data_IF_906464271305
#
_entry.id   IF_906464271305
#
_cell.length_a   1.000
_cell.length_b   1.000
_cell.length_c   1.000
_cell.angle_alpha   90.00
_cell.angle_beta   90.00
_cell.angle_gamma   90.00
#
_symmetry.space_group_name_H-M   'P 1'
#
loop_
_entity.id
_entity.type
_entity.pdbx_description
1 polymer ?
#
# COMPACT_ATOMS: atom_id res chain seq x y z
N UNK A 1 51.17 -44.87 -42.66
CA UNK A 1 51.45 -44.34 -41.23
C UNK A 1 50.77 -42.56 -40.87
N UNK A 2 51.76 -41.63 -41.63
CA UNK A 2 51.46 -40.56 -41.24
C UNK A 2 50.14 -39.83 -41.63
N UNK A 3 49.51 -40.47 -42.90
CA UNK A 3 48.29 -39.80 -42.91
C UNK A 3 47.08 -40.21 -42.39
N UNK A 4 47.70 -41.31 -41.30
CA UNK A 4 46.40 -42.11 -40.56
C UNK A 4 46.59 -41.11 -39.04
N UNK A 5 47.85 -40.59 -38.65
CA UNK A 5 48.05 -39.98 -37.61
C UNK A 5 47.09 -38.14 -37.33
N UNK A 6 47.53 -37.74 -38.87
CA UNK A 6 46.52 -36.25 -39.02
C UNK A 6 45.16 -36.88 -39.20
N UNK A 7 44.31 -38.02 -39.35
CA UNK A 7 43.31 -38.06 -39.20
C UNK A 7 42.81 -38.15 -37.96
N UNK A 8 43.17 -38.75 -36.93
CA UNK A 8 43.66 -39.28 -35.58
C UNK A 8 43.23 -37.64 -34.71
N UNK A 9 44.23 -37.03 -35.24
CA UNK A 9 44.60 -36.09 -34.58
C UNK A 9 43.57 -34.92 -34.43
N UNK A 10 43.17 -34.47 -35.85
CA UNK A 10 42.01 -34.02 -36.80
C UNK A 10 40.44 -34.51 -35.73
N UNK A 11 40.44 -35.88 -35.35
CA UNK A 11 39.30 -36.26 -34.46
C UNK A 11 39.21 -36.27 -33.08
N UNK A 12 40.50 -36.05 -32.60
CA UNK A 12 40.90 -35.93 -31.09
C UNK A 12 40.27 -34.34 -30.67
N UNK A 13 40.99 -33.29 -31.74
CA UNK A 13 40.47 -32.03 -31.52
C UNK A 13 39.04 -31.63 -31.87
N UNK A 14 37.97 -32.30 -32.89
CA UNK A 14 37.20 -32.12 -32.92
C UNK A 14 36.26 -32.38 -31.59
N UNK A 15 36.50 -33.59 -30.95
CA UNK A 15 36.38 -34.03 -29.55
C UNK A 15 36.38 -33.12 -28.64
N UNK A 16 37.36 -32.68 -28.68
CA UNK A 16 37.51 -31.64 -27.83
C UNK A 16 36.76 -30.24 -27.85
N UNK A 17 36.86 -29.66 -28.89
CA UNK A 17 35.98 -28.67 -29.34
C UNK A 17 34.20 -28.83 -29.17
N UNK A 18 33.80 -30.49 -29.49
CA UNK A 18 32.21 -30.74 -28.91
C UNK A 18 31.97 -30.64 -27.06
N UNK A 19 32.85 -31.30 -26.80
CA UNK A 19 33.53 -31.40 -25.26
C UNK A 19 33.07 -29.72 -24.76
N UNK A 20 34.28 -29.10 -25.54
CA UNK A 20 34.19 -27.55 -24.51
C UNK A 20 32.63 -27.14 -25.12
N UNK A 21 32.07 -27.26 -25.84
CA UNK A 21 30.96 -26.31 -25.95
C UNK A 21 29.69 -27.70 -25.38
N UNK A 22 29.49 -28.37 -24.86
CA UNK A 22 28.83 -29.25 -24.24
C UNK A 22 29.09 -28.93 -22.78
N UNK A 23 30.89 -28.67 -21.99
CA UNK A 23 30.47 -28.81 -20.43
C UNK A 23 30.84 -26.99 -20.61
N UNK A 24 31.20 -26.56 -21.41
CA UNK A 24 30.51 -25.03 -21.57
C UNK A 24 29.73 -24.28 -20.55
N UNK A 25 29.79 -23.98 -19.55
CA UNK A 25 28.59 -23.62 -18.47
C UNK A 25 27.75 -22.51 -19.16
N UNK A 26 26.52 -22.95 -20.00
CA UNK A 26 25.67 -21.87 -20.74
C UNK A 26 24.96 -21.14 -19.36
N UNK A 27 25.87 -19.50 -19.73
CA UNK A 27 24.75 -18.39 -19.02
C UNK A 27 23.33 -18.70 -19.19
N UNK A 28 22.43 -19.11 -18.76
CA UNK A 28 21.33 -19.14 -18.27
C UNK A 28 21.10 -17.56 -17.93
N UNK A 29 19.45 -17.03 -19.06
CA UNK A 29 19.41 -15.85 -18.29
C UNK A 29 18.68 -16.08 -17.04
N UNK A 30 19.80 -15.77 -16.00
CA UNK A 30 19.04 -16.30 -14.26
C UNK A 30 17.84 -15.25 -13.80
N UNK A 31 16.42 -15.75 -14.53
CA UNK A 31 15.80 -15.18 -13.40
C UNK A 31 16.15 -15.60 -11.92
N UNK A 32 16.54 -14.78 -10.93
CA UNK A 32 16.84 -14.81 -9.62
C UNK A 32 16.02 -15.42 -9.27
N UNK A 33 16.27 -16.93 -8.76
CA UNK A 33 15.43 -17.82 -7.57
C UNK A 33 15.00 -17.19 -5.91
N UNK A 34 15.97 -15.81 -6.09
CA UNK A 34 15.47 -14.62 -4.60
C UNK A 34 14.12 -14.56 -5.18
N UNK A 35 14.25 -14.12 -6.38
CA UNK A 35 12.42 -12.99 -6.85
C UNK A 35 11.23 -14.07 -7.14
N UNK A 36 11.54 -15.60 -7.68
CA UNK A 36 10.77 -16.40 -6.86
C UNK A 36 10.44 -17.20 -6.06
N UNK A 37 11.44 -16.58 -4.35
CA UNK A 37 11.08 -17.05 -3.32
C UNK A 37 10.54 -16.13 -2.67
N UNK A 38 11.05 -14.96 -2.83
CA UNK A 38 10.39 -13.11 -2.35
C UNK A 38 8.98 -12.43 -2.76
N UNK A 39 8.73 -13.18 -3.59
CA UNK A 39 7.60 -12.50 -4.04
C UNK A 39 5.87 -13.03 -3.28
N UNK A 40 5.36 -12.39 -3.35
CA UNK A 40 3.79 -12.57 -2.00
C UNK A 40 2.78 -13.55 -2.67
N UNK A 41 3.30 -14.09 -3.38
CA UNK A 41 2.49 -15.03 -4.37
C UNK A 41 3.11 -16.40 -4.29
N UNK A 42 4.44 -16.28 -4.07
CA UNK A 42 4.87 -17.36 -3.92
C UNK A 42 4.68 -18.32 -2.95
N UNK A 43 4.71 -19.29 -3.03
CA UNK A 43 4.07 -20.43 -1.72
C UNK A 43 4.95 -20.10 -0.49
N UNK A 44 6.10 -19.77 -0.74
CA UNK A 44 7.29 -19.96 0.63
C UNK A 44 6.73 -18.80 1.36
N UNK A 45 6.27 -17.17 0.68
CA UNK A 45 5.90 -16.31 1.73
C UNK A 45 4.08 -16.47 1.83
N UNK A 46 3.63 -17.36 1.34
CA UNK A 46 2.41 -17.34 2.02
C UNK A 46 2.84 -19.08 3.41
N UNK A 47 3.60 -19.53 2.93
CA UNK A 47 4.04 -20.42 3.99
C UNK A 47 4.77 -20.04 5.44
N UNK A 48 5.58 -18.91 4.97
CA UNK A 48 6.32 -17.92 5.91
C UNK A 48 5.24 -17.13 6.82
N UNK A 49 3.92 -16.40 6.19
CA UNK A 49 3.03 -15.29 6.42
C UNK A 49 2.22 -16.36 7.44
N UNK A 50 1.96 -17.56 7.42
CA UNK A 50 1.14 -18.48 8.46
C UNK A 50 1.96 -19.17 9.28
N UNK A 51 3.12 -19.51 9.72
CA UNK A 51 3.94 -19.66 10.25
C UNK A 51 3.95 -18.42 11.29
N UNK A 52 4.13 -17.03 10.70
CA UNK A 52 4.59 -15.88 11.79
C UNK A 52 3.02 -15.75 12.15
N UNK A 53 2.01 -16.03 11.22
CA UNK A 53 0.72 -15.70 12.35
C UNK A 53 0.38 -16.72 13.08
N UNK A 54 0.57 -18.11 13.04
CA UNK A 54 0.35 -19.15 14.20
C UNK A 54 1.46 -19.06 15.33
N UNK A 55 2.72 -18.47 15.45
CA UNK A 55 3.24 -18.46 16.13
C UNK A 55 3.03 -16.79 17.17
N UNK A 56 1.93 -15.81 16.27
CA UNK A 56 1.91 -14.47 17.27
C UNK A 56 0.95 -15.35 18.44
N UNK A 57 1.06 -15.78 19.64
CA UNK A 57 0.25 -15.86 20.59
C UNK A 57 -0.39 -15.18 21.10
N UNK A 58 -0.14 -13.96 20.78
CA UNK A 58 -1.66 -13.12 21.49
C UNK A 58 -2.57 -12.21 20.32
N UNK A 59 -3.92 -11.94 20.64
CA UNK A 59 -4.15 -11.13 19.24
C UNK A 59 -3.71 -9.94 18.84
N UNK A 60 -3.22 -9.01 19.89
CA UNK A 60 -2.43 -8.13 19.44
C UNK A 60 -1.11 -8.45 18.61
N UNK A 61 -0.59 -9.22 19.03
CA UNK A 61 0.19 -9.98 18.33
C UNK A 61 0.23 -10.16 17.00
N UNK A 62 -1.13 -10.83 16.53
CA UNK A 62 -1.10 -11.23 14.93
C UNK A 62 -2.06 -9.99 14.55
N UNK A 63 -2.44 -8.86 15.31
CA UNK A 63 -2.73 -7.52 14.36
C UNK A 63 -1.34 -7.16 14.25
N UNK A 64 -0.69 -7.51 14.67
CA UNK A 64 0.92 -6.52 14.21
C UNK A 64 1.87 -7.52 13.27
N UNK A 65 1.84 -8.58 13.33
CA UNK A 65 1.63 -9.67 12.45
C UNK A 65 0.89 -9.44 10.71
N UNK A 66 -0.41 -8.90 11.04
CA UNK A 66 -1.31 -8.93 9.96
C UNK A 66 -0.58 -7.54 9.08
N UNK A 67 -0.42 -6.54 10.09
CA UNK A 67 0.40 -5.12 9.60
C UNK A 67 1.15 -5.36 8.75
N UNK A 68 2.18 -6.26 9.34
CA UNK A 68 3.86 -6.34 8.66
C UNK A 68 3.92 -7.05 7.31
N UNK A 69 2.22 -8.02 7.28
CA UNK A 69 1.86 -8.47 5.90
C UNK A 69 1.13 -7.68 4.84
N UNK A 70 0.23 -6.87 5.20
CA UNK A 70 0.29 -5.71 4.62
C UNK A 70 0.94 -4.92 3.79
N UNK A 71 1.97 -4.66 4.30
CA UNK A 71 2.81 -3.40 4.27
C UNK A 71 4.10 -4.19 3.29
N UNK A 72 3.99 -5.51 3.33
CA UNK A 72 4.68 -6.83 2.46
C UNK A 72 4.14 -6.20 1.25
N UNK A 73 2.76 -7.12 1.11
CA UNK A 73 1.89 -6.48 -0.27
C UNK A 73 2.54 -5.56 -0.99
N UNK A 74 2.20 -3.86 0.21
CA UNK A 74 2.10 -2.65 -0.50
C UNK A 74 3.60 -2.39 -1.34
N UNK A 75 4.46 -2.94 -0.51
CA UNK A 75 5.88 -2.88 -1.20
C UNK A 75 6.18 -3.61 -2.36
N UNK A 76 5.44 -4.64 -2.96
CA UNK A 76 5.79 -5.34 -3.58
C UNK A 76 4.73 -4.53 -5.07
N UNK A 77 4.11 -4.31 -4.49
CA UNK A 77 2.67 -3.56 -5.56
C UNK A 77 3.57 -2.39 -6.19
N UNK A 78 4.27 -1.48 -5.29
CA UNK A 78 5.16 -0.72 -5.48
C UNK A 78 6.11 -0.53 -6.35
N UNK A 79 7.07 -2.04 -6.61
CA UNK A 79 7.98 -2.15 -7.16
C UNK A 79 7.04 -2.36 -8.49
N UNK A 80 5.69 -3.31 -8.76
CA UNK A 80 5.55 -3.53 -9.74
C UNK A 80 4.48 -2.34 -10.48
N UNK A 81 4.10 -1.26 -9.87
CA UNK A 81 3.65 0.00 -10.72
C UNK A 81 4.69 0.30 -11.64
N UNK A 82 5.82 0.41 -10.87
CA UNK A 82 6.84 1.16 -11.74
C UNK A 82 7.36 0.32 -13.03
N UNK A 83 6.98 -1.02 -13.32
CA UNK A 83 7.46 -1.76 -14.21
C UNK A 83 6.08 -2.10 -15.41
N UNK A 84 4.95 -1.15 -15.25
CA UNK A 84 3.81 -1.48 -15.93
C UNK A 84 3.26 -2.83 -15.52
N UNK A 85 3.38 -3.84 -13.91
CA UNK A 85 2.18 -4.55 -13.82
C UNK A 85 1.15 -4.27 -13.23
N UNK A 86 0.46 -4.11 -14.13
CA UNK A 86 -0.91 -3.05 -13.08
C UNK A 86 -1.90 -4.39 -12.44
N UNK A 87 -2.13 -5.21 -13.29
CA UNK A 87 -2.43 -6.36 -12.67
C UNK A 87 -2.58 -7.08 -11.58
N UNK A 88 -1.22 -7.39 -11.65
CA UNK A 88 -0.31 -7.69 -10.21
C UNK A 88 -0.77 -6.60 -8.63
N UNK A 89 0.04 -5.20 -9.57
CA UNK A 89 -0.56 -4.28 -8.34
C UNK A 89 -1.69 -4.25 -7.75
N UNK A 90 -2.67 -4.67 -8.71
CA UNK A 90 -4.56 -4.47 -8.16
C UNK A 90 -4.00 -5.61 -7.27
N UNK A 91 -4.07 -6.93 -8.11
CA UNK A 91 -3.93 -7.92 -6.51
C UNK A 91 -3.36 -7.82 -5.82
N UNK A 92 -2.34 -7.34 -5.52
CA UNK A 92 -1.55 -7.18 -4.52
C UNK A 92 -2.16 -6.05 -3.11
N UNK A 93 -2.80 -5.30 -4.01
CA UNK A 93 -3.91 -3.79 -3.30
C UNK A 93 -4.76 -4.54 -2.69
N UNK A 94 -5.11 -5.22 -3.57
CA UNK A 94 -6.74 -6.17 -3.01
C UNK A 94 -6.33 -6.91 -1.87
N UNK A 95 -5.23 -7.70 -2.14
CA UNK A 95 -4.11 -8.55 -0.83
C UNK A 95 -4.76 -7.54 0.49
N UNK A 96 -4.02 -6.51 0.50
CA UNK A 96 -3.86 -5.41 1.77
C UNK A 96 -5.13 -5.73 2.00
N UNK A 97 -6.01 -4.95 0.95
CA UNK A 97 -7.58 -4.74 1.73
C UNK A 97 -7.79 -5.87 2.09
N UNK A 98 -7.45 -6.94 1.82
CA UNK A 98 -8.08 -8.33 2.64
C UNK A 98 -7.52 -8.61 4.06
N UNK A 99 -6.05 -7.92 4.26
CA UNK A 99 -5.36 -8.21 5.61
C UNK A 99 -5.85 -7.28 6.22
N UNK A 100 -6.45 -5.85 6.27
CA UNK A 100 -6.56 -4.76 6.65
C UNK A 100 -7.92 -5.48 7.09
N UNK A 101 -8.77 -5.46 6.30
CA UNK A 101 -10.39 -6.48 7.07
C UNK A 101 -10.15 -7.52 7.89
N UNK A 102 -9.57 -8.50 7.75
CA UNK A 102 -8.24 -9.28 9.14
C UNK A 102 -8.08 -8.52 10.45
N UNK A 103 -7.36 -8.03 10.37
CA UNK A 103 -6.93 -7.30 10.97
C UNK A 103 -7.90 -6.49 12.00
N UNK A 104 -9.11 -5.43 11.13
CA UNK A 104 -10.06 -5.21 11.82
C UNK A 104 -10.90 -6.05 12.45
N UNK A 105 -11.26 -7.25 11.56
CA UNK A 105 -12.56 -8.11 12.46
C UNK A 105 -11.67 -8.99 13.89
N UNK A 106 -10.60 -9.32 13.68
CA UNK A 106 -9.35 -9.72 14.80
C UNK A 106 -9.79 -8.60 15.96
N UNK A 107 -9.44 -7.47 15.89
CA UNK A 107 -9.68 -6.09 17.04
C UNK A 107 -10.68 -6.13 17.69
N UNK A 108 -11.95 -5.89 16.82
CA UNK A 108 -13.34 -5.82 17.35
C UNK A 108 -13.76 -7.31 18.06
N UNK A 109 -13.11 -8.55 17.54
CA UNK A 109 -13.45 -9.87 18.27
C UNK A 109 -12.95 -9.96 19.33
N UNK A 110 -11.65 -9.56 19.57
CA UNK A 110 -11.10 -9.67 20.57
C UNK A 110 -11.38 -8.59 21.57
N UNK A 111 -11.99 -7.11 21.24
CA UNK A 111 -12.45 -5.71 22.09
C UNK A 111 -10.94 -5.06 22.44
N UNK A 112 -10.12 -5.49 21.88
CA UNK A 112 -8.93 -4.68 21.98
C UNK A 112 -8.62 -3.53 21.42
N UNK A 113 -7.86 -2.95 22.32
CA UNK A 113 -7.75 -1.35 21.69
C UNK A 113 -6.59 -1.23 20.48
N UNK A 114 -6.90 -0.47 19.36
CA UNK A 114 -6.38 -0.44 17.79
C UNK A 114 -4.78 0.21 18.31
N UNK A 115 -3.58 -0.93 17.76
CA UNK A 115 -2.30 -0.71 18.50
C UNK A 115 -2.06 0.44 17.76
N UNK A 116 -1.25 1.36 18.50
CA UNK A 116 -0.78 2.52 17.93
C UNK A 116 0.11 2.26 16.71
N UNK A 117 1.13 1.54 16.76
CA UNK A 117 1.97 0.87 15.48
C UNK A 117 1.06 0.72 14.34
N UNK A 118 -0.11 0.08 14.61
CA UNK A 118 -0.82 0.27 13.60
C UNK A 118 -2.05 1.37 12.89
N UNK A 119 -2.00 2.13 13.81
CA UNK A 119 -2.41 3.31 13.23
C UNK A 119 -1.71 4.44 12.16
N UNK A 120 -0.34 4.33 12.99
CA UNK A 120 0.67 5.46 12.02
C UNK A 120 1.57 4.18 11.47
N UNK A 121 1.21 3.27 11.03
CA UNK A 121 1.69 2.53 9.59
C UNK A 121 0.77 2.59 8.91
N UNK A 122 -0.91 2.46 9.24
CA UNK A 122 -1.67 2.91 8.11
C UNK A 122 -1.99 3.78 7.76
N UNK A 123 -1.28 5.19 8.31
CA UNK A 123 -1.76 6.39 7.71
C UNK A 123 -0.62 6.26 6.49
N UNK A 124 0.80 5.78 7.09
CA UNK A 124 2.02 5.61 6.06
C UNK A 124 1.86 5.18 4.52
N UNK A 125 0.87 3.68 4.97
CA UNK A 125 0.53 2.90 3.91
C UNK A 125 -0.39 4.25 3.11
N UNK A 126 -1.42 4.58 3.22
CA UNK A 126 -2.44 5.09 2.61
C UNK A 126 -1.70 6.23 1.55
N UNK A 127 -0.59 6.92 2.26
CA UNK A 127 0.31 8.08 1.25
C UNK A 127 1.07 7.10 0.20
N UNK A 128 1.88 5.69 0.52
CA UNK A 128 2.36 4.71 -0.38
C UNK A 128 1.38 4.87 -1.14
N UNK A 129 0.14 3.83 -1.12
CA UNK A 129 -0.80 4.10 -1.81
C UNK A 129 -1.21 5.06 -3.18
N UNK A 130 -1.31 6.55 -2.19
CA UNK A 130 -1.47 7.90 -3.20
C UNK A 130 -0.23 7.83 -3.86
N UNK A 131 0.63 7.96 -3.80
CA UNK A 131 2.10 7.88 -4.89
C UNK A 131 1.88 6.78 -5.87
N UNK A 132 1.47 5.89 -5.15
CA UNK A 132 2.00 4.25 -6.16
C UNK A 132 0.45 4.79 -7.30
N UNK A 133 -0.57 5.14 -6.99
CA UNK A 133 -1.93 5.93 -7.90
C UNK A 133 -0.83 6.64 -9.33
N UNK A 134 0.13 7.47 -9.01
CA UNK A 134 0.45 8.41 -10.21
C UNK A 134 1.12 7.38 -11.21
N UNK A 135 1.75 6.31 -10.88
CA UNK A 135 2.48 5.12 -11.37
C UNK A 135 1.00 4.13 -12.77
N UNK A 136 -0.02 4.29 -11.76
CA UNK A 136 -1.30 3.44 -12.39
C UNK A 136 -2.15 4.45 -13.75
N UNK A 137 -2.53 3.34 -14.84
CA UNK A 137 -3.59 3.85 -15.72
C UNK A 137 -4.60 4.47 -15.04
N UNK A 138 -5.57 5.89 -15.27
CA UNK A 138 -6.34 6.05 -15.45
C UNK A 138 -7.52 5.64 -15.00
N UNK A 139 -7.84 4.46 -15.54
CA UNK A 139 -8.84 3.43 -15.94
C UNK A 139 -8.75 2.51 -14.37
N UNK A 140 -8.02 2.67 -13.95
CA UNK A 140 -8.01 1.58 -12.59
C UNK A 140 -7.97 2.13 -11.13
N UNK A 141 -7.44 3.63 -11.61
CA UNK A 141 -7.44 4.76 -10.05
C UNK A 141 -8.44 4.52 -9.13
N UNK A 142 -9.80 4.15 -10.03
CA UNK A 142 -11.05 3.84 -9.07
C UNK A 142 -11.14 2.75 -8.38
N UNK A 143 -9.82 1.46 -8.93
CA UNK A 143 -9.77 0.35 -7.73
C UNK A 143 -9.23 0.63 -6.76
N UNK A 144 -8.24 1.11 -7.11
CA UNK A 144 -7.16 2.22 -5.54
C UNK A 144 -7.79 2.70 -4.66
N UNK A 145 -8.70 3.58 -5.28
CA UNK A 145 -9.07 4.43 -4.39
C UNK A 145 -10.57 3.80 -3.43
N UNK A 146 -11.32 3.00 -3.98
CA UNK A 146 -12.23 2.35 -3.36
C UNK A 146 -11.30 1.29 -2.54
N UNK A 147 -10.51 0.95 -2.20
CA UNK A 147 -9.37 -0.28 -1.36
C UNK A 147 -9.06 0.62 -0.29
N UNK A 148 -8.26 1.87 -0.50
CA UNK A 148 -7.99 3.20 -0.02
C UNK A 148 -9.53 3.34 1.65
N UNK A 149 -10.42 3.57 0.75
CA UNK A 149 -11.80 4.14 1.20
C UNK A 149 -12.28 2.65 2.34
N UNK A 150 -12.27 1.82 1.62
CA UNK A 150 -12.67 0.49 2.34
C UNK A 150 -11.58 0.23 3.72
N UNK A 151 -10.08 0.42 3.44
CA UNK A 151 -9.29 0.33 4.58
C UNK A 151 -9.44 1.37 5.78
N UNK A 152 -9.76 2.68 5.37
CA UNK A 152 -9.98 3.78 5.98
C UNK A 152 -11.04 3.69 7.06
N UNK A 153 -11.98 3.12 6.19
CA UNK A 153 -13.31 2.96 7.16
C UNK A 153 -12.96 1.72 8.28
N UNK A 154 -12.80 0.76 8.12
CA UNK A 154 -12.20 -0.24 8.23
C UNK A 154 -11.88 0.26 9.92
N UNK A 155 -11.07 1.22 9.61
CA UNK A 155 -9.75 1.15 10.48
C UNK A 155 -10.46 2.65 11.43
N UNK A 156 -11.27 3.47 11.41
CA UNK A 156 -12.67 4.12 11.76
C UNK A 156 -13.43 3.71 12.64
N UNK A 157 -14.40 2.18 11.89
CA UNK A 157 -15.03 1.95 12.48
C UNK A 157 -14.63 0.82 13.77
N UNK A 158 -13.01 0.88 13.81
CA UNK A 158 -12.42 0.19 15.01
C UNK A 158 -12.16 1.00 15.88
N UNK A 159 -12.09 1.94 15.37
CA UNK A 159 -11.58 3.13 16.35
C UNK A 159 -12.78 3.90 17.62
N UNK A 160 -13.62 3.78 16.85
CA UNK A 160 -15.07 4.48 16.66
C UNK A 160 -15.80 3.47 18.11
N UNK A 161 -15.42 2.39 18.64
CA UNK A 161 -15.78 1.52 19.79
C UNK A 161 -16.90 2.11 20.68
N UNK A 162 -18.42 2.33 20.82
CA UNK A 162 -19.59 2.55 21.95
C UNK A 162 -18.69 2.44 23.21
N UNK A 163 -18.05 1.53 23.32
CA UNK A 163 -17.99 0.53 24.92
C UNK A 163 -16.57 1.62 26.01
N UNK A 164 -15.77 2.47 25.10
CA UNK A 164 -14.33 2.95 26.03
C UNK A 164 -15.12 4.45 26.02
N UNK A 165 -15.10 5.18 26.60
CA UNK A 165 -15.40 6.41 27.16
C UNK A 165 -14.27 8.08 26.33
N UNK A 166 -13.56 7.05 25.51
CA UNK A 166 -12.14 8.22 25.47
C UNK A 166 -11.88 7.75 23.95
N UNK A 167 -13.42 8.18 22.74
CA UNK A 167 -13.01 7.63 21.10
C UNK A 167 -13.29 8.88 20.51
N UNK A 168 -14.09 9.29 20.50
CA UNK A 168 -14.49 10.34 19.41
C UNK A 168 -12.47 11.13 18.98
N UNK A 169 -11.97 11.46 19.74
CA UNK A 169 -10.63 12.08 19.53
C UNK A 169 -9.57 11.12 18.78
N UNK A 170 -9.46 9.57 18.60
CA UNK A 170 -8.88 9.14 18.18
C UNK A 170 -8.67 8.49 16.62
N UNK A 171 -10.76 8.35 16.78
CA UNK A 171 -11.17 8.48 15.51
C UNK A 171 -10.63 9.77 14.56
N UNK A 172 -11.11 11.23 14.98
CA UNK A 172 -10.78 12.08 14.70
C UNK A 172 -9.49 12.50 14.26
N UNK A 173 -8.55 12.42 15.10
CA UNK A 173 -6.79 12.37 14.62
C UNK A 173 -6.65 11.62 13.58
N UNK A 174 -6.99 9.89 13.53
CA UNK A 174 -6.68 9.04 12.59
C UNK A 174 -7.46 9.83 11.62
N UNK A 175 -8.90 10.07 11.02
CA UNK A 175 -9.30 10.72 10.29
C UNK A 175 -8.47 11.94 9.17
N UNK A 176 -8.11 13.05 10.45
CA UNK A 176 -6.92 14.36 9.93
C UNK A 176 -6.01 13.70 9.27
N UNK A 177 -4.71 12.93 10.13
CA UNK A 177 -3.41 11.97 9.15
C UNK A 177 -4.17 11.77 8.26
N UNK A 178 -4.77 10.78 7.66
CA UNK A 178 -5.11 10.02 6.64
C UNK A 178 -5.43 11.36 5.82
N UNK A 179 -6.22 11.98 6.04
CA UNK A 179 -6.91 13.30 5.21
C UNK A 179 -6.09 14.44 4.54
N UNK A 180 -4.70 14.34 5.44
CA UNK A 180 -3.84 15.34 4.64
C UNK A 180 -2.54 14.43 4.02
N UNK A 181 -2.43 13.43 4.53
CA UNK A 181 -2.02 12.50 3.10
C UNK A 181 -2.89 12.09 1.86
N UNK A 182 -3.58 12.35 1.76
CA UNK A 182 -4.44 11.64 0.51
C UNK A 182 -4.64 13.10 -0.41
N UNK A 183 -4.72 14.61 0.55
CA UNK A 183 -4.92 15.58 -0.27
C UNK A 183 -4.18 16.97 0.64
N UNK A 184 -2.64 16.48 0.59
CA UNK A 184 -1.55 17.86 0.76
C UNK A 184 -2.28 19.28 1.21
N UNK A 185 -2.99 19.57 0.80
CA UNK A 185 -3.62 21.01 0.40
C UNK A 185 -4.87 21.11 0.91
N UNK A 186 -5.46 20.11 1.63
CA UNK A 186 -6.52 19.94 2.21
C UNK A 186 -6.85 20.22 3.18
N UNK A 187 -7.13 21.20 4.27
CA UNK A 187 -7.60 21.40 5.62
C UNK A 187 -9.07 20.88 5.79
N UNK A 188 -9.74 20.46 6.73
CA UNK A 188 -11.22 20.58 7.07
C UNK A 188 -11.83 19.03 6.26
N UNK A 189 -11.17 17.97 7.27
CA UNK A 189 -12.42 17.19 7.45
C UNK A 189 -12.56 16.99 9.01
N UNK A 190 -13.84 17.20 9.50
CA UNK A 190 -14.10 17.44 11.09
C UNK A 190 -14.99 16.38 10.96
N UNK A 191 -15.26 15.48 11.83
CA UNK A 191 -16.00 14.36 11.62
C UNK A 191 -17.26 14.56 12.62
N UNK A 192 -18.97 14.54 11.25
CA UNK A 192 -19.73 14.81 12.05
C UNK A 192 -20.49 15.38 10.77
N UNK A 193 -20.14 15.25 9.77
CA UNK A 193 -21.71 15.46 8.88
C UNK A 193 -21.77 14.54 7.44
N UNK A 194 -22.79 13.95 7.43
CA UNK A 194 -23.32 13.54 6.48
C UNK A 194 -23.19 13.82 5.59
N UNK A 195 -22.71 14.26 4.29
CA UNK A 195 -23.16 15.17 2.54
C UNK A 195 -21.93 14.74 1.89
N UNK A 196 -21.75 14.39 0.94
CA UNK A 196 -21.05 14.15 -0.60
C UNK A 196 -21.81 15.21 -0.98
N UNK A 197 -20.54 15.95 -1.09
CA UNK A 197 -21.06 17.22 -2.62
C UNK A 197 -19.49 17.06 -3.35
N UNK A 198 -19.24 16.66 -4.69
CA UNK A 198 -18.57 16.59 -5.49
C UNK A 198 -18.72 18.28 -6.28
N UNK A 199 -17.27 18.76 -5.89
CA UNK A 199 -17.26 20.34 -6.71
C UNK A 199 -15.88 20.70 -7.32
N UNK A 200 -15.37 20.57 -8.52
CA UNK A 200 -14.17 21.03 -9.25
C UNK A 200 -14.12 22.08 -9.07
N UNK A 201 -13.17 22.73 -8.31
CA UNK A 201 -11.99 23.95 -8.92
C UNK A 201 -10.98 23.63 -9.63
N UNK A 202 -10.90 23.44 -10.79
CA UNK A 202 -9.94 23.72 -11.66
C UNK A 202 -9.75 25.42 -11.56
N UNK A 203 -8.36 25.84 -11.10
CA UNK A 203 -7.73 26.65 -11.44
C UNK A 203 -6.57 26.64 -12.50
N UNK A 204 -6.78 26.69 -13.34
CA UNK A 204 -5.54 27.20 -14.85
C UNK A 204 -4.93 28.47 -14.49
N UNK A 205 -3.40 28.26 -14.51
CA UNK A 205 -2.91 29.31 -14.44
C UNK A 205 -2.60 30.84 -15.09
N UNK A 206 -3.09 31.94 -15.02
CA UNK A 206 -3.26 32.82 -15.79
C UNK A 206 -4.02 34.12 -15.70
N UNK A 207 -3.37 35.27 -15.05
CA UNK A 207 -3.75 36.82 -15.50
C UNK A 207 -4.31 37.63 -14.24
N UNK A 208 -3.60 38.47 -14.20
CA UNK A 208 -4.05 39.85 -13.40
C UNK A 208 -5.20 40.36 -12.68
N UNK A 209 -5.25 40.55 -11.49
CA UNK A 209 -5.35 42.00 -11.25
C UNK A 209 -6.63 42.10 -10.65
N UNK A 210 -6.78 42.87 -9.49
CA UNK A 210 -7.32 44.00 -8.81
C UNK A 210 -9.09 44.29 -8.19
N UNK A 211 -9.29 43.69 -7.03
CA UNK A 211 -10.15 44.65 -6.20
C UNK A 211 -11.70 44.59 -6.39
N UNK A 212 -12.08 45.71 -5.65
CA UNK A 212 -12.29 45.26 -3.95
C UNK A 212 -14.11 45.54 -3.31
N UNK A 213 -14.89 44.53 -2.74
CA UNK A 213 -16.36 44.79 -2.50
C UNK A 213 -16.93 44.26 -0.96
N UNK A 214 -17.09 44.62 0.30
CA UNK A 214 -17.86 44.89 1.16
C UNK A 214 -18.36 43.66 1.28
N UNK A 215 -18.61 43.78 2.90
CA UNK A 215 -19.89 43.04 3.47
C UNK A 215 -19.67 43.45 5.21
N UNK A 216 -19.86 44.41 5.57
CA UNK A 216 -20.78 45.32 6.33
C UNK A 216 -21.08 44.42 7.89
N UNK A 217 -20.32 45.11 8.96
CA UNK A 217 -20.68 44.95 10.02
C UNK A 217 -21.97 45.57 11.11
N UNK A 218 -22.64 44.40 11.90
CA UNK A 218 -23.49 44.92 12.41
C UNK A 218 -23.84 45.12 14.05
N UNK A 219 -23.70 45.99 14.57
CA UNK A 219 -23.06 46.21 16.23
C UNK A 219 -24.08 45.22 17.23
N UNK A 220 -23.98 44.20 17.60
CA UNK A 220 -24.73 43.25 18.67
C UNK A 220 -24.13 43.96 20.51
N UNK A 221 -25.02 44.66 20.87
CA UNK A 221 -25.23 45.16 21.98
C UNK A 221 -24.91 44.72 23.50
N UNK A 222 -23.77 44.54 24.08
CA UNK A 222 -23.39 44.91 25.22
C UNK A 222 -24.42 45.48 26.60
N UNK A 223 -25.63 44.45 27.30
CA UNK A 223 -25.86 45.29 28.54
C UNK A 223 -25.77 44.31 29.35
N UNK A 224 -24.81 44.59 30.27
CA UNK A 224 -24.34 44.58 31.85
C UNK A 224 -24.89 45.07 32.35
N UNK A 225 -25.83 44.56 33.61
CA UNK A 225 -26.37 45.63 34.95
C UNK A 225 -25.41 44.98 36.08
N UNK A 226 -24.96 46.23 36.85
CA UNK A 226 -24.43 46.27 38.34
C UNK A 226 -25.21 45.10 39.14
#
# INVERSE_FOLDING_TARGET
MRKFYQLLKFSIFIIFVIFVIIFSPRQTLAFSLNDIFSSPDSLIVRIQERIEYFFAFSTEQKVIILEKQAERRLTQAEKLAKINGVDQTLSLIKSYETLKKTQGDLIKAASITVPAEVKEQTVQQQARIENMKEDLPESTKEIVENSQKTVIKTVIDNLQDENSGTIENEATEFAEEVKNVLDPGSNIFAPGTNEVIPGTLEVAPGGSEIAPGSLEVAPGGTNVKP
#
